data_IF_409548722178
#
_entry.id   IF_409548722178
#
_cell.length_a   1.000
_cell.length_b   1.000
_cell.length_c   1.000
_cell.angle_alpha   90.00
_cell.angle_beta   90.00
_cell.angle_gamma   90.00
#
_symmetry.space_group_name_H-M   'P 1'
#
loop_
_entity.id
_entity.type
_entity.pdbx_description
1 polymer ?
#
# COMPACT_ATOMS: atom_id res chain seq x y z
N UNK A 1 15.93 -9.02 -6.28
CA UNK A 1 14.09 -9.29 -6.71
C UNK A 1 13.98 -8.38 -8.35
N UNK A 2 14.34 -6.91 -7.95
CA UNK A 2 14.50 -6.56 -9.20
C UNK A 2 15.32 -6.56 -10.51
N UNK A 3 16.18 -7.14 -10.54
CA UNK A 3 17.23 -7.81 -11.34
C UNK A 3 16.63 -9.03 -11.44
N UNK A 4 16.12 -10.14 -10.97
CA UNK A 4 15.03 -11.04 -11.50
C UNK A 4 14.25 -11.20 -12.21
N UNK A 5 13.15 -9.58 -11.79
CA UNK A 5 11.74 -9.46 -13.01
C UNK A 5 12.81 -8.62 -13.80
N UNK A 6 13.61 -7.89 -14.32
CA UNK A 6 14.27 -7.65 -15.60
C UNK A 6 15.14 -8.81 -16.05
N UNK A 7 15.69 -9.47 -15.45
CA UNK A 7 16.28 -11.37 -16.09
C UNK A 7 14.94 -11.71 -16.84
N UNK A 8 14.04 -11.92 -16.32
CA UNK A 8 12.84 -12.97 -17.20
C UNK A 8 12.41 -11.89 -18.19
N UNK A 9 12.03 -10.53 -18.20
CA UNK A 9 11.41 -9.77 -19.02
C UNK A 9 12.68 -9.66 -19.83
N UNK A 10 13.71 -9.82 -20.14
CA UNK A 10 14.29 -9.78 -21.29
C UNK A 10 14.49 -11.35 -22.02
N UNK A 11 14.45 -12.23 -20.74
CA UNK A 11 14.22 -13.56 -21.60
C UNK A 11 12.93 -14.10 -22.50
N UNK A 12 12.04 -13.73 -21.34
CA UNK A 12 10.62 -13.61 -21.79
C UNK A 12 10.09 -12.97 -23.17
N UNK A 13 10.24 -12.03 -23.09
CA UNK A 13 10.21 -10.68 -23.97
C UNK A 13 8.72 -10.49 -24.13
N UNK A 14 7.61 -10.81 -23.31
CA UNK A 14 6.79 -10.47 -22.76
C UNK A 14 5.88 -9.29 -23.18
N UNK A 15 4.96 -8.73 -23.76
CA UNK A 15 4.40 -7.84 -24.40
C UNK A 15 3.72 -6.22 -23.36
N UNK A 16 3.50 -7.29 -22.33
CA UNK A 16 2.90 -6.41 -21.20
C UNK A 16 3.29 -6.71 -20.05
N UNK A 17 3.41 -6.15 -19.02
CA UNK A 17 4.16 -5.65 -17.53
C UNK A 17 3.10 -4.99 -16.51
N UNK A 18 2.79 -6.23 -15.22
CA UNK A 18 1.82 -5.13 -14.42
C UNK A 18 2.90 -5.50 -13.17
N UNK A 19 3.26 -4.22 -12.59
CA UNK A 19 4.14 -4.32 -11.06
C UNK A 19 3.27 -3.51 -10.18
N UNK A 20 3.26 -4.09 -8.90
CA UNK A 20 3.10 -3.32 -7.76
C UNK A 20 4.09 -2.94 -6.90
N UNK A 21 4.59 -2.10 -6.27
CA UNK A 21 5.21 -1.52 -5.07
C UNK A 21 4.51 -0.71 -4.04
N UNK A 22 5.13 -0.49 -3.02
CA UNK A 22 4.83 0.46 -1.94
C UNK A 22 5.25 1.75 -2.58
N UNK A 23 4.17 3.00 -2.02
CA UNK A 23 3.98 3.91 -2.78
C UNK A 23 5.57 4.75 -2.24
N UNK A 24 6.56 4.30 -1.24
CA UNK A 24 7.97 4.72 -0.90
C UNK A 24 9.28 4.66 -2.67
N UNK A 25 8.71 4.18 -3.20
CA UNK A 25 9.30 3.51 -3.99
C UNK A 25 10.08 4.66 -5.00
N UNK A 26 8.64 5.70 -4.97
CA UNK A 26 8.79 6.98 -5.71
C UNK A 26 9.89 7.87 -5.21
N UNK A 27 10.43 7.67 -3.96
CA UNK A 27 11.09 8.45 -2.78
C UNK A 27 12.43 7.42 -2.61
N UNK A 28 12.53 6.46 -2.68
CA UNK A 28 13.52 5.76 -2.44
C UNK A 28 14.96 5.95 -3.23
N UNK A 29 16.40 5.87 -2.81
CA UNK A 29 16.51 6.03 -1.41
C UNK A 29 16.07 7.21 -0.58
N UNK A 30 16.43 7.81 0.09
CA UNK A 30 16.24 8.82 0.77
C UNK A 30 17.80 9.96 0.59
N UNK A 31 18.43 9.35 0.51
CA UNK A 31 19.89 10.02 0.21
C UNK A 31 19.78 10.41 -1.24
N UNK A 32 19.24 9.97 -1.76
CA UNK A 32 19.23 10.43 -3.63
C UNK A 32 17.76 9.88 -3.99
N UNK A 33 17.19 10.56 -3.70
CA UNK A 33 15.15 10.50 -4.20
C UNK A 33 14.99 9.93 -5.51
N UNK A 34 14.34 9.38 -5.72
CA UNK A 34 13.89 8.84 -6.89
C UNK A 34 14.88 8.06 -7.80
N UNK A 35 16.25 7.80 -7.34
CA UNK A 35 16.87 6.62 -7.79
C UNK A 35 16.64 5.19 -8.14
N UNK A 36 16.14 4.98 -7.46
CA UNK A 36 15.27 3.15 -7.49
C UNK A 36 14.42 3.20 -8.07
N UNK A 37 13.35 4.17 -8.34
CA UNK A 37 12.75 3.78 -9.26
C UNK A 37 13.13 4.42 -10.73
N UNK A 38 14.21 5.24 -10.91
CA UNK A 38 14.24 5.90 -12.59
C UNK A 38 15.35 4.89 -12.89
N UNK A 39 15.90 4.03 -11.83
CA UNK A 39 16.35 2.31 -12.21
C UNK A 39 15.66 1.28 -13.28
N UNK A 40 14.31 1.35 -12.17
CA UNK A 40 13.58 0.05 -12.50
C UNK A 40 13.35 1.13 -14.35
N UNK A 41 12.60 2.31 -14.24
CA UNK A 41 12.74 2.79 -15.40
C UNK A 41 13.78 3.33 -16.92
N UNK A 42 14.39 3.35 -16.35
CA UNK A 42 16.03 2.98 -17.44
C UNK A 42 15.74 1.43 -17.59
N UNK A 43 16.06 0.06 -16.93
CA UNK A 43 16.42 -1.04 -17.33
C UNK A 43 14.69 -1.68 -18.58
N UNK A 44 13.61 -0.75 -18.30
CA UNK A 44 12.55 -0.66 -18.70
C UNK A 44 12.77 -0.24 -20.54
N UNK A 45 13.30 0.98 -20.21
CA UNK A 45 13.31 1.55 -21.12
C UNK A 45 14.50 0.56 -22.37
N UNK A 46 15.41 0.20 -22.00
CA UNK A 46 16.42 -0.27 -22.32
C UNK A 46 15.94 -1.74 -22.98
N UNK A 47 15.11 -2.32 -22.13
CA UNK A 47 14.29 -3.52 -22.63
C UNK A 47 13.00 -3.42 -23.57
N UNK A 48 13.01 -1.27 -24.44
CA UNK A 48 11.95 -1.46 -25.41
C UNK A 48 10.70 -1.33 -24.54
N UNK A 49 10.54 -1.12 -23.55
CA UNK A 49 9.01 -0.76 -23.23
C UNK A 49 8.88 0.89 -22.71
N UNK A 50 7.16 1.27 -22.96
CA UNK A 50 7.37 2.30 -22.34
C UNK A 50 6.83 2.06 -21.06
N UNK A 51 6.46 2.82 -19.71
CA UNK A 51 6.10 2.31 -18.72
C UNK A 51 4.88 3.77 -18.42
N UNK A 52 3.52 3.59 -17.81
CA UNK A 52 2.42 4.03 -17.45
C UNK A 52 2.73 3.78 -15.82
N UNK A 53 2.63 4.57 -14.46
CA UNK A 53 2.77 4.67 -13.59
C UNK A 53 1.21 5.75 -12.74
N UNK A 54 0.95 4.92 -11.34
CA UNK A 54 -0.08 5.65 -10.78
C UNK A 54 0.28 5.16 -9.05
N UNK A 55 -0.03 6.29 -8.36
CA UNK A 55 0.09 6.03 -6.75
C UNK A 55 -1.57 5.58 -6.78
N UNK A 56 -2.02 4.73 -6.34
CA UNK A 56 -3.21 4.40 -6.29
C UNK A 56 -3.43 4.09 -4.78
N UNK A 57 -4.74 4.56 -3.66
CA UNK A 57 -5.29 4.84 -2.67
C UNK A 57 -6.56 3.59 -2.56
N UNK A 58 -6.57 2.62 -2.53
CA UNK A 58 -8.26 2.10 -2.54
C UNK A 58 -9.32 2.58 -2.29
N UNK A 59 -9.02 3.33 -1.09
CA UNK A 59 -10.30 4.14 -0.46
C UNK A 59 -10.48 5.55 -1.31
N UNK A 60 -9.40 6.03 -1.84
CA UNK A 60 -10.31 6.73 -2.49
C UNK A 60 -10.87 6.69 -4.17
N UNK A 61 -11.09 5.15 -4.00
CA UNK A 61 -12.06 4.67 -5.45
C UNK A 61 -13.28 4.19 -4.80
N UNK A 62 -13.53 4.45 -3.59
CA UNK A 62 -14.54 3.59 -2.44
C UNK A 62 -14.37 2.45 -1.93
N UNK A 63 -13.40 2.05 -2.11
CA UNK A 63 -12.99 0.58 -1.46
C UNK A 63 -12.12 1.01 0.15
N UNK A 64 -12.49 -0.32 0.94
CA UNK A 64 -12.70 -0.66 2.27
C UNK A 64 -11.40 -0.42 2.95
N UNK A 65 -10.60 0.26 1.99
CA UNK A 65 -8.84 0.42 3.21
C UNK A 65 -8.29 1.25 2.62
N UNK A 66 -7.73 2.38 3.33
CA UNK A 66 -6.67 3.12 2.83
C UNK A 66 -5.38 2.64 2.89
N UNK A 67 -5.28 1.77 1.74
CA UNK A 67 -4.55 1.17 1.02
C UNK A 67 -3.37 1.56 -0.40
N UNK A 68 -2.00 2.62 0.18
CA UNK A 68 -1.81 3.24 -0.74
C UNK A 68 -0.53 2.22 -1.67
N UNK A 69 -0.51 2.17 -2.77
CA UNK A 69 0.38 1.49 -3.68
C UNK A 69 0.70 2.38 -4.92
N UNK A 70 1.87 1.57 -5.78
CA UNK A 70 2.14 2.23 -6.79
C UNK A 70 2.06 1.09 -7.78
N UNK A 71 1.62 1.11 -8.81
CA UNK A 71 1.48 0.04 -9.63
C UNK A 71 1.92 0.71 -11.05
N UNK A 72 2.30 0.06 -11.42
CA UNK A 72 3.14 -0.02 -12.74
C UNK A 72 2.85 -0.79 -13.81
N UNK A 73 2.07 -0.19 -15.18
CA UNK A 73 1.54 -1.12 -16.57
C UNK A 73 3.18 -0.53 -17.78
N UNK A 74 3.60 -1.56 -17.67
CA UNK A 74 4.95 -1.69 -18.85
C UNK A 74 4.30 -2.38 -19.84
N UNK A 75 4.62 -1.96 -21.36
CA UNK A 75 4.47 -2.77 -22.41
C UNK A 75 5.49 -2.27 -23.59
N UNK A 76 5.45 -2.89 -24.35
CA UNK A 76 6.45 -3.05 -25.56
C UNK A 76 6.33 -2.03 -26.43
N UNK A 77 6.99 -1.31 -26.96
CA UNK A 77 7.00 0.27 -28.17
C UNK A 77 6.57 -0.42 -29.15
N UNK A 78 6.71 -1.86 -29.62
CA UNK A 78 5.86 -2.35 -30.98
C UNK A 78 4.64 -2.70 -30.77
N UNK A 79 4.06 -2.46 -29.39
CA UNK A 79 3.04 -3.25 -29.20
C UNK A 79 1.80 -2.71 -30.23
N UNK A 80 0.19 -3.02 -30.24
CA UNK A 80 -0.53 -2.21 -30.96
C UNK A 80 -1.18 -0.92 -30.04
N UNK A 81 -1.10 -1.07 -28.63
CA UNK A 81 -1.40 -0.32 -27.62
C UNK A 81 -0.54 0.91 -27.53
N UNK A 82 0.58 0.38 -28.01
CA UNK A 82 1.69 2.07 -27.75
C UNK A 82 1.85 2.55 -28.88
N UNK A 83 1.49 2.14 -29.92
CA UNK A 83 1.44 2.37 -31.78
C UNK A 83 -0.30 3.22 -31.92
N UNK A 84 -1.18 2.87 -30.91
CA UNK A 84 -2.45 3.27 -30.78
C UNK A 84 -2.47 4.75 -29.74
N UNK A 85 -1.54 4.73 -29.16
CA UNK A 85 -0.99 5.80 -27.66
C UNK A 85 -0.96 6.61 -27.64
N UNK A 86 -1.33 7.77 -29.32
CA UNK A 86 -0.88 9.00 -30.23
C UNK A 86 -1.44 10.42 -29.11
N UNK A 87 -1.83 10.22 -28.13
CA UNK A 87 -2.23 11.53 -27.19
C UNK A 87 -0.80 12.57 -26.39
N UNK A 88 -1.05 13.43 -26.57
CA UNK A 88 0.05 13.81 -25.42
C UNK A 88 0.48 13.60 -24.38
N UNK A 89 1.68 13.54 -23.44
CA UNK A 89 2.08 12.51 -22.39
C UNK A 89 1.08 13.26 -21.02
N UNK A 90 0.37 14.38 -21.01
CA UNK A 90 -0.74 14.98 -20.00
C UNK A 90 -1.55 14.39 -19.85
N UNK A 91 -2.46 13.93 -21.48
CA UNK A 91 -3.40 13.31 -21.87
C UNK A 91 -3.65 11.96 -21.37
N UNK A 92 -2.39 11.31 -21.71
CA UNK A 92 -2.39 10.19 -21.18
C UNK A 92 -2.49 9.84 -19.63
N UNK A 93 -1.59 10.30 -19.01
CA UNK A 93 -1.52 10.46 -17.14
C UNK A 93 -2.72 10.74 -16.92
N UNK A 94 -4.03 12.04 -17.74
CA UNK A 94 -5.39 12.02 -17.10
C UNK A 94 -6.59 11.61 -17.85
N UNK A 95 -6.54 11.23 -19.08
CA UNK A 95 -7.24 10.84 -19.60
C UNK A 95 -7.49 9.36 -20.48
N UNK A 96 -6.29 9.05 -21.40
CA UNK A 96 -6.40 8.49 -22.15
C UNK A 96 -5.18 6.62 -21.82
N UNK A 97 -4.64 7.29 -20.93
CA UNK A 97 -3.96 5.80 -20.41
C UNK A 97 -4.34 5.08 -19.88
N UNK A 98 -3.83 3.94 -19.47
CA UNK A 98 -4.17 2.69 -18.59
C UNK A 98 -4.99 2.75 -17.47
N UNK A 99 -4.08 3.73 -16.63
CA UNK A 99 -4.36 4.17 -15.54
C UNK A 99 -6.01 5.09 -15.55
N UNK A 100 -5.54 6.02 -16.19
CA UNK A 100 -6.48 7.00 -16.10
C UNK A 100 -7.75 6.81 -16.55
N UNK A 101 -7.95 5.95 -17.21
CA UNK A 101 -9.22 5.08 -17.59
C UNK A 101 -9.39 4.30 -16.63
N UNK A 102 -8.75 3.49 -16.18
CA UNK A 102 -9.31 2.76 -14.70
C UNK A 102 -9.53 3.31 -13.67
N UNK A 103 -8.61 4.10 -13.19
CA UNK A 103 -9.10 5.07 -12.33
C UNK A 103 -8.92 6.81 -12.61
N UNK A 104 -9.85 7.00 -12.46
CA UNK A 104 -10.29 8.32 -12.61
C UNK A 104 -9.70 9.30 -12.38
N UNK A 105 -9.03 10.79 -12.52
CA UNK A 105 -8.64 11.76 -11.80
C UNK A 105 -9.44 13.34 -12.39
N UNK A 106 -9.36 14.08 -11.40
CA UNK A 106 -10.25 15.79 -11.66
C UNK A 106 -9.43 15.80 -12.66
N UNK A 107 -10.37 16.20 -13.56
CA UNK A 107 -10.07 16.72 -14.70
C UNK A 107 -9.97 18.11 -14.81
N UNK A 108 -8.47 18.38 -14.39
CA UNK A 108 -7.90 20.04 -14.45
C UNK A 108 -6.36 19.88 -15.37
N UNK A 109 -5.71 21.06 -15.79
CA UNK A 109 -4.70 21.53 -15.92
C UNK A 109 -3.64 20.94 -15.29
N UNK A 110 -3.08 19.87 -15.13
CA UNK A 110 -1.57 19.16 -14.65
C UNK A 110 -0.21 19.70 -14.85
N UNK A 111 0.41 20.08 -13.62
CA UNK A 111 1.78 20.35 -14.28
C UNK A 111 2.51 19.67 -14.48
N UNK A 112 3.10 19.23 -15.43
CA UNK A 112 3.48 17.85 -15.85
C UNK A 112 5.26 18.07 -15.34
N UNK A 113 5.83 17.12 -15.03
CA UNK A 113 7.97 17.91 -14.89
C UNK A 113 7.58 16.77 -16.05
N UNK A 114 8.95 17.23 -16.60
CA UNK A 114 9.36 16.49 -17.50
C UNK A 114 11.44 16.38 -17.38
N UNK A 115 11.79 14.76 -17.37
CA UNK A 115 13.06 14.93 -17.44
C UNK A 115 13.59 13.54 -18.39
N UNK A 116 14.93 13.46 -18.65
CA UNK A 116 15.61 12.81 -19.49
C UNK A 116 15.78 11.49 -18.57
N UNK A 117 15.96 10.18 -18.91
CA UNK A 117 16.89 9.35 -17.90
C UNK A 117 18.67 8.98 -18.72
N UNK A 118 19.27 9.33 -17.89
CA UNK A 118 20.35 8.76 -18.92
C UNK A 118 20.49 7.50 -19.52
N UNK A 119 20.98 7.33 -20.82
CA UNK A 119 21.23 5.74 -21.47
C UNK A 119 21.84 4.66 -20.43
N UNK A 120 23.07 5.07 -19.74
CA UNK A 120 23.97 4.15 -18.51
C UNK A 120 22.84 3.90 -17.30
N UNK A 121 22.79 2.54 -17.46
CA UNK A 121 21.82 2.11 -15.59
C UNK A 121 22.81 2.34 -14.74
N UNK A 122 24.28 2.27 -15.13
CA UNK A 122 25.18 3.04 -13.99
C UNK A 122 25.13 4.53 -13.66
N UNK A 123 25.36 4.61 -14.45
CA UNK A 123 24.67 6.14 -14.10
C UNK A 123 23.43 6.64 -13.61
N UNK A 124 22.45 6.18 -14.08
CA UNK A 124 21.16 6.62 -13.47
C UNK A 124 21.37 5.99 -11.78
N UNK A 125 22.37 4.75 -11.45
CA UNK A 125 22.68 4.21 -10.45
C UNK A 125 22.78 5.40 -9.57
N UNK A 126 24.44 6.07 -9.69
CA UNK A 126 25.36 6.86 -9.18
C UNK A 126 24.87 8.23 -9.27
N UNK A 127 24.08 8.92 -10.48
CA UNK A 127 23.88 10.64 -10.17
C UNK A 127 22.40 10.91 -10.16
N UNK A 128 21.55 9.91 -10.75
CA UNK A 128 20.25 10.04 -10.70
C UNK A 128 19.66 10.83 -10.07
N UNK A 129 18.74 11.70 -9.71
CA UNK A 129 17.97 12.24 -8.27
C UNK A 129 16.29 12.86 -8.98
N UNK A 130 15.27 12.33 -8.99
CA UNK A 130 14.28 13.46 -9.43
C UNK A 130 13.53 13.15 -8.47
N UNK A 131 12.14 14.19 -8.24
CA UNK A 131 11.30 14.05 -7.25
C UNK A 131 10.09 13.40 -8.24
N UNK A 132 9.61 12.50 -8.37
CA UNK A 132 8.28 11.97 -9.13
C UNK A 132 7.04 12.08 -8.34
N UNK A 133 6.39 12.41 -9.11
CA UNK A 133 4.92 12.64 -8.47
C UNK A 133 4.03 11.43 -8.94
N UNK A 134 2.72 11.56 -8.66
CA UNK A 134 2.12 9.94 -8.22
C UNK A 134 1.68 9.61 -9.49
N UNK A 135 1.97 9.80 -10.35
CA UNK A 135 1.20 9.94 -11.82
C UNK A 135 2.49 10.05 -12.77
N UNK A 136 2.45 9.37 -13.81
CA UNK A 136 3.21 9.28 -14.57
C UNK A 136 3.39 8.56 -16.21
N UNK A 137 4.48 8.93 -17.35
CA UNK A 137 4.44 8.16 -17.75
C UNK A 137 6.06 8.28 -18.95
N UNK A 138 6.41 7.26 -18.54
CA UNK A 138 8.23 7.41 -19.22
C UNK A 138 7.84 6.40 -20.46
N UNK A 139 8.38 7.32 -21.59
CA UNK A 139 8.65 6.87 -22.96
C UNK A 139 9.85 7.30 -23.89
N UNK A 140 10.49 6.34 -24.63
CA UNK A 140 11.49 6.48 -25.27
C UNK A 140 12.65 7.30 -24.32
N UNK A 141 12.84 6.63 -22.73
CA UNK A 141 13.71 7.29 -22.43
C UNK A 141 13.62 9.05 -21.38
N UNK A 142 12.38 9.66 -21.87
CA UNK A 142 11.69 10.44 -21.53
C UNK A 142 10.69 10.38 -20.40
N UNK A 143 10.69 10.83 -19.18
CA UNK A 143 9.88 10.43 -18.12
C UNK A 143 9.09 12.03 -17.96
N UNK A 144 7.60 11.91 -17.76
CA UNK A 144 6.69 13.01 -18.18
C UNK A 144 5.72 12.45 -16.58
N UNK A 145 5.68 13.46 -15.47
CA UNK A 145 5.29 13.25 -14.47
C UNK A 145 4.29 14.20 -13.84
N UNK A 146 3.30 14.15 -13.25
CA UNK A 146 2.29 15.20 -12.74
C UNK A 146 1.18 14.64 -11.55
N UNK A 147 1.39 15.57 -10.60
CA UNK A 147 0.32 15.33 -9.58
C UNK A 147 -0.98 15.18 -9.93
N UNK A 148 -1.60 13.96 -10.16
CA UNK A 148 -3.22 13.95 -10.43
C UNK A 148 -3.75 14.05 -8.58
N UNK A 149 -4.84 14.20 -8.62
CA UNK A 149 -6.18 14.14 -7.61
C UNK A 149 -7.05 13.06 -8.24
N UNK A 150 -7.23 12.10 -7.45
CA UNK A 150 -8.30 10.74 -7.68
C UNK A 150 -9.73 11.90 -7.57
N UNK A 151 -10.91 11.16 -8.72
CA UNK A 151 -12.05 11.77 -8.83
C UNK A 151 -13.16 9.63 -8.50
N UNK A 152 -13.79 10.49 -7.70
CA UNK A 152 -14.78 9.05 -7.59
C UNK A 152 -15.73 10.02 -7.05
N UNK A 153 -16.74 9.54 -7.39
CA UNK A 153 -18.32 9.85 -6.66
C UNK A 153 -19.35 9.18 -6.48
N UNK A 154 -18.80 7.88 -6.39
CA UNK A 154 -19.90 6.46 -5.88
C UNK A 154 -19.58 6.81 -4.23
N UNK A 155 -20.24 5.20 -3.97
CA UNK A 155 -20.15 5.04 -2.39
C UNK A 155 -18.81 4.65 -2.04
N UNK A 156 -18.34 5.10 -0.72
CA UNK A 156 -17.29 4.79 -0.01
C UNK A 156 -17.79 3.70 1.27
N UNK A 157 -16.99 2.26 0.84
CA UNK A 157 -16.82 1.37 2.01
C UNK A 157 -16.35 1.19 3.15
N UNK A 158 -17.22 1.72 4.13
CA UNK A 158 -16.35 1.31 5.39
C UNK A 158 -15.76 0.48 6.17
N UNK A 159 -15.30 0.58 7.24
CA UNK A 159 -14.70 -0.88 8.12
C UNK A 159 -16.29 -1.08 8.57
N UNK A 160 -17.34 -0.68 8.93
CA UNK A 160 -18.37 -0.94 9.65
C UNK A 160 -19.16 -1.94 8.83
N UNK A 161 -19.33 -1.52 7.07
CA UNK A 161 -19.92 -2.39 6.31
C UNK A 161 -19.53 -3.87 5.81
N UNK A 162 -17.85 -3.92 6.42
CA UNK A 162 -17.50 -4.87 6.24
C UNK A 162 -17.66 -6.33 7.63
N UNK A 163 -17.82 -5.50 8.53
CA UNK A 163 -17.74 -6.45 9.66
C UNK A 163 -18.57 -7.33 10.23
N UNK A 164 -18.13 -8.07 10.88
CA UNK A 164 -19.16 -9.26 11.57
C UNK A 164 -20.00 -9.28 12.54
N UNK A 165 -21.02 -9.90 12.26
CA UNK A 165 -22.45 -9.40 13.10
C UNK A 165 -23.11 -10.61 14.25
N UNK A 166 -22.42 -10.95 13.99
CA UNK A 166 -22.90 -12.73 14.54
C UNK A 166 -21.57 -13.08 15.48
N UNK A 167 -21.42 -14.50 16.25
CA UNK A 167 -21.17 -14.54 17.57
C UNK A 167 -19.57 -14.38 17.44
N UNK A 168 -18.69 -13.44 18.22
CA UNK A 168 -17.20 -13.15 17.73
C UNK A 168 -16.48 -14.63 19.12
N UNK A 169 -15.60 -15.69 18.59
CA UNK A 169 -14.72 -16.31 19.71
C UNK A 169 -14.37 -15.30 20.55
N UNK A 170 -14.41 -16.01 21.34
CA UNK A 170 -13.91 -14.95 22.80
C UNK A 170 -11.85 -14.91 22.61
N UNK A 171 -11.68 -15.70 22.12
CA UNK A 171 -10.23 -15.50 22.12
C UNK A 171 -9.82 -14.03 21.05
N UNK A 172 -10.71 -13.26 20.33
CA UNK A 172 -10.49 -11.88 19.55
C UNK A 172 -10.89 -10.71 20.77
N UNK A 173 -11.34 -11.14 22.08
CA UNK A 173 -11.80 -10.08 23.19
C UNK A 173 -10.38 -9.94 23.98
N UNK A 174 -9.85 -8.46 23.69
CA UNK A 174 -8.48 -7.80 24.31
C UNK A 174 -9.61 -7.56 26.32
N UNK A 175 -8.56 -8.46 27.14
CA UNK A 175 -8.95 -8.15 28.26
C UNK A 175 -8.71 -6.51 28.62
N UNK A 176 -9.62 -5.83 29.91
CA UNK A 176 -9.64 -4.92 30.15
C UNK A 176 -8.14 -4.26 30.58
N UNK A 177 -7.66 -5.22 31.05
CA UNK A 177 -6.01 -4.44 32.03
C UNK A 177 -4.89 -4.75 30.92
N UNK A 178 -5.35 -5.25 29.38
CA UNK A 178 -4.47 -4.92 28.35
C UNK A 178 -4.68 -3.82 27.37
N UNK A 179 -5.92 -3.17 27.76
CA UNK A 179 -6.53 -2.07 27.06
C UNK A 179 -5.93 -0.64 27.45
N UNK A 180 -6.43 -0.54 28.93
CA UNK A 180 -5.66 1.20 29.84
C UNK A 180 -5.23 0.40 30.32
N UNK A 181 -3.66 1.50 30.71
CA UNK A 181 -2.94 1.78 31.72
C UNK A 181 -3.69 2.41 32.99
N UNK A 182 -3.49 2.31 34.24
CA UNK A 182 -3.83 2.83 35.54
C UNK A 182 -3.73 4.36 35.20
N UNK A 183 -4.47 5.22 36.18
CA UNK A 183 -4.94 6.63 36.11
C UNK A 183 -4.52 7.38 35.22
N UNK A 184 -5.12 7.68 34.09
CA UNK A 184 -5.02 8.86 32.88
C UNK A 184 -3.73 9.92 33.30
N UNK A 185 -3.90 10.24 34.56
CA UNK A 185 -2.81 11.59 34.80
C UNK A 185 -1.29 11.23 34.66
N UNK A 186 -0.80 10.26 34.96
CA UNK A 186 0.22 9.88 35.67
C UNK A 186 1.77 10.14 33.81
N UNK A 187 0.57 10.51 33.08
CA UNK A 187 1.19 9.58 31.46
C UNK A 187 2.12 10.65 30.67
N UNK A 188 1.73 12.04 31.37
CA UNK A 188 1.66 13.29 30.50
C UNK A 188 3.06 14.02 31.02
N UNK A 189 3.63 13.41 31.92
CA UNK A 189 5.04 14.29 31.71
C UNK A 189 6.20 13.52 31.34
N UNK A 190 6.68 14.00 30.15
CA UNK A 190 7.51 13.65 29.37
C UNK A 190 9.03 13.70 30.53
N UNK A 191 8.55 13.99 31.37
CA UNK A 191 9.56 14.82 32.54
C UNK A 191 10.57 13.14 32.88
N UNK A 192 10.15 12.55 32.69
CA UNK A 192 10.15 11.07 32.97
C UNK A 192 11.51 10.33 31.92
N UNK A 193 11.36 11.10 30.37
CA UNK A 193 11.49 10.79 29.40
C UNK A 193 10.89 9.35 29.27
N UNK A 194 9.59 8.99 29.15
CA UNK A 194 8.69 7.74 28.95
C UNK A 194 9.16 6.80 29.45
N UNK A 195 9.45 6.16 30.58
CA UNK A 195 9.61 5.12 31.53
C UNK A 195 8.47 5.17 32.06
N UNK A 196 7.37 4.35 31.41
CA UNK A 196 6.30 3.78 32.63
C UNK A 196 7.05 2.40 32.98
N UNK A 197 5.85 1.93 33.76
CA UNK A 197 6.06 0.76 34.82
C UNK A 197 6.31 -0.04 33.47
N UNK A 198 6.98 -1.11 33.51
CA UNK A 198 6.36 -2.43 32.58
C UNK A 198 5.41 -2.63 31.81
N UNK A 199 4.70 -2.92 33.64
CA UNK A 199 3.49 -3.30 32.57
C UNK A 199 2.38 -2.39 32.07
N UNK A 200 2.41 -1.37 32.31
CA UNK A 200 1.94 -0.11 31.23
C UNK A 200 2.42 -0.09 29.63
N UNK A 201 3.25 -0.25 29.61
CA UNK A 201 4.22 -0.50 28.38
C UNK A 201 3.53 -1.24 27.89
N UNK A 202 2.66 -2.96 28.33
CA UNK A 202 2.27 -3.76 27.38
C UNK A 202 0.76 -3.47 27.53
N UNK A 203 0.40 -2.23 27.41
CA UNK A 203 -0.98 -2.02 27.17
C UNK A 203 -1.19 -1.35 25.82
N UNK A 204 -2.04 -1.59 24.86
CA UNK A 204 -2.63 -1.17 23.64
C UNK A 204 -2.69 0.26 23.81
N UNK A 205 -2.80 1.11 24.73
CA UNK A 205 -3.19 2.70 24.80
C UNK A 205 -1.98 3.10 25.05
N UNK A 206 -0.80 2.33 25.51
CA UNK A 206 0.41 2.71 25.49
C UNK A 206 1.22 2.56 23.83
N UNK A 207 1.17 1.40 23.25
CA UNK A 207 1.42 1.78 22.23
C UNK A 207 0.91 2.71 20.81
N UNK A 208 -0.27 2.46 20.92
CA UNK A 208 -0.96 3.47 19.95
C UNK A 208 -1.05 4.74 20.21
N UNK A 209 -0.39 5.47 21.53
CA UNK A 209 -0.55 6.58 22.11
C UNK A 209 0.45 7.52 21.34
N UNK A 210 1.18 8.75 21.23
CA UNK A 210 2.26 9.84 21.21
C UNK A 210 3.12 9.46 21.93
N UNK A 211 4.58 9.15 21.01
CA UNK A 211 5.81 8.71 22.34
C UNK A 211 6.86 9.73 21.49
N UNK A 212 7.55 10.55 22.71
CA UNK A 212 9.38 11.38 22.37
C UNK A 212 10.04 10.40 23.65
N UNK A 213 10.98 9.99 22.79
CA UNK A 213 11.77 8.91 22.91
C UNK A 213 13.48 8.95 23.45
N UNK A 214 14.00 9.63 24.18
CA UNK A 214 15.35 9.55 23.58
C UNK A 214 16.35 8.08 23.10
N UNK A 215 16.91 7.95 22.08
CA UNK A 215 17.45 6.69 21.50
C UNK A 215 18.59 7.26 21.46
N UNK A 216 19.89 6.07 21.66
CA UNK A 216 21.31 5.96 21.48
C UNK A 216 21.14 5.06 19.86
N UNK A 217 21.43 5.79 18.72
CA UNK A 217 22.27 4.64 18.01
C UNK A 217 22.96 3.83 18.22
N UNK A 218 23.18 2.75 17.07
CA UNK A 218 24.39 1.69 17.18
C UNK A 218 25.65 2.78 16.95
N UNK A 219 26.00 3.97 16.73
CA UNK A 219 27.27 4.79 16.77
C UNK A 219 27.24 5.63 17.96
N UNK A 220 26.40 5.36 19.04
CA UNK A 220 26.29 6.22 20.15
C UNK A 220 25.57 7.49 19.98
N UNK A 221 25.19 7.78 19.11
CA UNK A 221 24.71 9.20 18.67
C UNK A 221 22.97 8.82 18.88
N UNK A 222 22.66 10.26 20.07
CA UNK A 222 21.59 10.32 20.70
C UNK A 222 20.43 11.06 19.89
N UNK A 223 18.93 10.82 19.66
CA UNK A 223 18.40 11.26 19.10
C UNK A 223 17.25 11.09 19.77
N UNK A 224 16.35 12.02 19.49
CA UNK A 224 14.79 12.20 20.00
C UNK A 224 13.68 11.22 19.42
N UNK A 225 13.44 9.85 19.25
CA UNK A 225 12.70 9.13 18.41
C UNK A 225 11.02 9.90 18.91
N UNK A 226 10.72 10.48 17.77
CA UNK A 226 9.31 10.70 17.99
C UNK A 226 7.83 10.22 17.09
N UNK A 227 7.13 9.62 17.71
CA UNK A 227 5.53 8.71 16.76
C UNK A 227 4.67 9.47 17.44
N UNK A 228 3.90 9.86 16.18
CA UNK A 228 2.65 10.50 16.44
C UNK A 228 1.24 9.41 17.07
N UNK A 229 0.20 9.43 17.65
CA UNK A 229 -0.63 8.78 18.33
C UNK A 229 -1.43 8.53 17.23
N UNK A 230 -2.04 7.07 16.93
CA UNK A 230 -3.36 6.46 16.37
C UNK A 230 -4.16 6.32 16.89
N UNK A 231 -5.41 5.93 16.81
CA UNK A 231 -6.68 6.13 16.99
C UNK A 231 -6.03 4.70 18.06
N UNK A 232 -7.01 4.50 18.99
CA UNK A 232 -7.34 3.35 19.85
C UNK A 232 -7.82 2.04 19.38
N UNK A 233 -9.25 2.87 18.88
CA UNK A 233 -10.12 2.08 18.10
C UNK A 233 -10.43 2.74 17.09
N UNK A 234 -10.58 1.63 15.84
CA UNK A 234 -10.72 2.09 14.53
C UNK A 234 -12.20 2.48 14.21
N UNK A 235 -12.13 3.79 13.72
CA UNK A 235 -13.85 3.52 13.34
C UNK A 235 -14.62 3.56 12.33
N UNK A 236 -15.82 2.98 12.79
CA UNK A 236 -17.00 2.37 11.67
C UNK A 236 -17.40 3.38 10.27
N UNK A 237 -17.05 4.25 10.98
CA UNK A 237 -17.78 5.27 10.00
C UNK A 237 -16.28 5.93 8.53
N UNK A 238 -15.42 4.65 8.31
CA UNK A 238 -14.66 5.10 7.82
C UNK A 238 -13.91 3.68 7.00
N UNK A 239 -13.26 4.04 6.31
CA UNK A 239 -12.28 3.27 5.34
C UNK A 239 -11.39 2.30 6.08
N UNK A 240 -10.99 1.26 6.43
CA UNK A 240 -9.95 0.80 7.48
C UNK A 240 -8.45 1.64 7.10
N UNK A 241 -7.72 1.47 8.09
CA UNK A 241 -6.35 1.84 8.38
C UNK A 241 -5.55 0.18 7.01
N UNK A 242 -4.73 1.18 7.02
CA UNK A 242 -3.68 0.13 5.88
C UNK A 242 -3.55 -1.32 7.43
N UNK A 243 -3.64 -2.30 6.43
CA UNK A 243 -3.30 -3.83 7.55
C UNK A 243 -2.05 -3.91 6.85
N UNK A 244 -1.22 -4.38 7.94
CA UNK A 244 0.26 -4.59 8.04
C UNK A 244 -0.02 -6.45 7.98
N UNK A 245 1.52 -7.26 7.45
CA UNK A 245 1.71 -8.32 8.27
C UNK A 245 2.16 -8.12 9.72
N UNK A 246 1.99 -7.72 10.28
CA UNK A 246 2.11 -7.67 11.91
C UNK A 246 0.79 -7.71 12.35
N UNK A 247 -0.54 -7.96 11.75
CA UNK A 247 -1.50 -7.89 11.89
C UNK A 247 -2.63 -8.79 12.95
N UNK A 248 -3.26 -8.84 14.35
CA UNK A 248 -3.49 -9.47 15.15
C UNK A 248 -2.94 -10.03 16.15
N UNK A 249 -1.43 -9.24 15.95
CA UNK A 249 0.21 -9.14 17.31
C UNK A 249 0.11 -7.66 17.94
N UNK A 250 0.26 -7.87 18.94
CA UNK A 250 1.02 -6.93 19.62
C UNK A 250 1.68 -6.00 19.37
N UNK A 251 0.87 -5.00 18.21
CA UNK A 251 1.69 -4.00 17.78
C UNK A 251 0.83 -2.64 17.81
N UNK A 252 1.80 -1.23 17.41
CA UNK A 252 0.67 -0.42 17.05
C UNK A 252 0.31 -0.05 15.73
N UNK A 253 0.23 -0.90 15.19
CA UNK A 253 -0.13 -0.96 13.10
C UNK A 253 -1.85 -1.70 13.42
N UNK A 254 -2.00 -2.79 14.52
CA UNK A 254 -2.77 -4.04 14.89
C UNK A 254 -4.34 -3.08 14.86
N UNK A 255 -5.30 -3.25 14.34
CA UNK A 255 -6.80 -2.85 14.02
C UNK A 255 -7.23 -3.56 15.72
N UNK A 256 -7.53 -2.10 16.36
CA UNK A 256 -8.86 -2.62 17.21
C UNK A 256 -10.55 -2.06 17.34
N UNK A 257 -11.24 -3.06 17.42
CA UNK A 257 -12.48 -2.26 16.85
C UNK A 257 -13.19 -2.76 18.33
N UNK A 258 -14.43 -1.68 18.10
CA UNK A 258 -15.50 -2.06 19.15
C UNK A 258 -16.54 -3.41 18.67
N UNK A 259 -16.70 -4.70 19.29
CA UNK A 259 -17.87 -5.65 18.63
C UNK A 259 -19.13 -4.85 18.56
N UNK A 260 -19.81 -4.82 17.53
CA UNK A 260 -21.01 -4.57 17.30
C UNK A 260 -22.20 -5.10 18.57
N UNK A 261 -22.20 -6.57 18.07
CA UNK A 261 -23.25 -7.03 19.06
C UNK A 261 -22.92 -6.89 20.81
N UNK A 262 -21.71 -6.96 21.24
CA UNK A 262 -21.41 -6.98 22.12
C UNK A 262 -21.24 -5.72 22.77
N UNK A 263 -20.42 -4.22 22.17
CA UNK A 263 -19.92 -3.06 22.67
C UNK A 263 -18.48 -3.70 23.27
N UNK A 264 -18.15 -4.87 23.52
CA UNK A 264 -16.60 -5.12 23.77
C UNK A 264 -15.36 -5.11 22.52
N UNK A 265 -14.09 -5.12 23.26
CA UNK A 265 -12.93 -4.36 22.10
C UNK A 265 -12.30 -5.60 21.75
N UNK A 266 -12.09 -5.43 20.62
CA UNK A 266 -11.57 -7.03 20.25
C UNK A 266 -10.37 -6.38 19.10
N UNK A 267 -9.59 -7.32 18.81
CA UNK A 267 -8.42 -7.77 17.34
C UNK A 267 -9.99 -8.11 16.28
N UNK A 268 -9.36 -7.88 14.93
CA UNK A 268 -10.27 -8.20 13.73
C UNK A 268 -10.07 -9.79 13.79
N UNK A 269 -11.56 -10.91 13.23
CA UNK A 269 -11.32 -11.69 13.00
C UNK A 269 -10.38 -12.30 11.56
N UNK A 270 -10.15 -13.71 11.20
CA UNK A 270 -9.34 -13.73 9.80
C UNK A 270 -10.36 -13.27 8.95
N UNK A 271 -11.82 -13.36 8.99
CA UNK A 271 -12.60 -12.82 8.11
C UNK A 271 -12.50 -11.56 7.43
N UNK A 272 -12.86 -11.03 8.69
CA UNK A 272 -12.90 -9.20 8.79
C UNK A 272 -11.62 -8.98 8.15
N UNK A 273 -10.52 -9.53 8.27
CA UNK A 273 -8.84 -9.00 7.56
C UNK A 273 -9.08 -9.50 5.96
N UNK A 274 -9.73 -10.82 5.56
CA UNK A 274 -10.34 -11.05 4.33
C UNK A 274 -11.02 -9.98 3.61
N UNK A 275 -11.96 -9.98 4.17
CA UNK A 275 -13.41 -8.84 3.78
C UNK A 275 -12.50 -7.63 3.67
N UNK A 276 -11.80 -6.74 3.97
CA UNK A 276 -11.14 -5.54 3.95
C UNK A 276 -9.71 -5.68 2.96
N UNK A 277 -9.16 -6.64 2.26
CA UNK A 277 -8.74 -7.07 1.43
C UNK A 277 -9.69 -7.23 0.25
N UNK A 278 -11.29 -7.32 0.43
CA UNK A 278 -11.55 -7.46 -0.96
C UNK A 278 -12.10 -9.51 -1.30
N UNK A 279 -11.55 -10.01 -0.38
CA UNK A 279 -11.43 -11.34 -0.48
C UNK A 279 -12.55 -12.38 0.52
N UNK A 280 -13.51 -12.92 -0.53
CA UNK A 280 -14.61 -13.75 0.22
C UNK A 280 -14.13 -13.96 1.61
N UNK A 281 -14.93 -13.85 2.43
CA UNK A 281 -15.08 -14.81 3.75
C UNK A 281 -14.61 -16.34 3.83
N UNK A 282 -13.74 -16.52 4.18
CA UNK A 282 -13.00 -18.20 4.83
C UNK A 282 -11.98 -18.53 3.33
N UNK A 283 -11.70 -17.30 2.56
CA UNK A 283 -11.20 -17.74 1.59
C UNK A 283 -9.72 -18.05 2.51
N UNK A 284 -9.07 -17.76 3.00
CA UNK A 284 -7.50 -18.55 3.54
C UNK A 284 -8.32 -19.47 4.85
N UNK A 285 -9.17 -19.89 4.90
CA UNK A 285 -10.07 -20.56 5.87
C UNK A 285 -8.65 -22.21 5.98
N UNK A 286 -8.48 -22.72 4.83
CA UNK A 286 -7.51 -23.96 4.91
C UNK A 286 -6.27 -24.04 4.13
N UNK A 287 -5.45 -24.98 4.17
CA UNK A 287 -4.72 -25.18 3.35
C UNK A 287 -4.00 -26.15 2.96
N UNK A 288 -3.72 -26.53 1.81
CA UNK A 288 -3.34 -27.77 1.70
C UNK A 288 -1.99 -28.34 2.18
N UNK A 289 -1.79 -28.72 3.15
CA UNK A 289 -0.19 -29.56 3.82
C UNK A 289 0.09 -31.18 3.20
N UNK A 290 0.91 -31.69 2.93
CA UNK A 290 0.98 -32.85 1.91
C UNK A 290 0.08 -33.57 1.27
N UNK A 291 -0.85 -32.61 0.68
CA UNK A 291 -2.08 -33.48 -0.44
C UNK A 291 -3.18 -33.66 1.25
N UNK A 292 -3.46 -32.81 2.02
CA UNK A 292 -4.56 -32.52 2.75
C UNK A 292 -4.81 -31.56 3.45
N UNK A 293 -6.00 -31.13 3.43
CA UNK A 293 -6.95 -30.07 3.59
C UNK A 293 -6.69 -29.59 5.12
N UNK A 294 -5.90 -28.72 5.29
CA UNK A 294 -5.74 -28.67 7.45
C UNK A 294 -6.40 -26.89 7.33
N UNK A 295 -6.86 -26.61 8.49
CA UNK A 295 -7.21 -25.44 8.90
C UNK A 295 -6.13 -24.70 9.05
N UNK A 296 -6.10 -23.67 8.05
CA UNK A 296 -4.85 -22.50 8.04
C UNK A 296 -4.59 -21.72 9.77
N UNK A 297 -3.50 -21.37 10.15
CA UNK A 297 -3.22 -20.64 11.47
C UNK A 297 -4.20 -19.17 11.82
N UNK A 298 -4.76 -19.00 12.74
CA UNK A 298 -5.56 -17.42 12.63
C UNK A 298 -4.31 -16.62 12.18
N UNK A 299 -2.94 -16.04 12.82
CA UNK A 299 -2.17 -15.82 12.13
C UNK A 299 -1.68 -15.77 11.00
N UNK A 300 -1.22 -16.83 10.68
CA UNK A 300 -1.43 -17.07 8.92
C UNK A 300 -2.19 -16.35 8.22
N UNK A 301 -3.69 -16.21 8.26
CA UNK A 301 -4.45 -15.72 7.65
C UNK A 301 -4.27 -14.25 7.55
N UNK A 302 -3.97 -13.81 8.78
CA UNK A 302 -3.69 -12.39 8.96
C UNK A 302 -2.75 -11.64 8.42
N UNK A 303 -1.61 -12.33 8.61
CA UNK A 303 0.00 -11.89 7.96
C UNK A 303 -0.51 -12.25 6.42
N UNK A 304 -1.08 -13.39 5.79
CA UNK A 304 -1.24 -13.74 4.14
C UNK A 304 -2.02 -12.15 3.99
N UNK A 305 -2.99 -11.74 4.90
CA UNK A 305 -3.83 -9.86 4.15
C UNK A 305 -2.99 -8.98 4.26
N UNK A 306 -1.75 -8.89 5.13
CA UNK A 306 -1.35 -8.17 5.31
C UNK A 306 -0.28 -7.67 3.94
N UNK A 307 0.17 -8.78 3.43
CA UNK A 307 1.10 -9.34 2.28
C UNK A 307 0.27 -8.62 0.57
N UNK A 308 -1.27 -8.87 1.12
CA UNK A 308 -2.38 -9.20 -0.34
C UNK A 308 -2.23 -7.43 -0.96
N UNK A 309 -2.95 -7.71 -2.12
CA UNK A 309 -3.38 -6.58 -2.93
C UNK A 309 -4.73 -6.52 -2.25
N UNK A 310 -5.68 -5.09 -2.37
CA UNK A 310 -6.55 -5.15 -2.29
C UNK A 310 -8.07 -5.87 -3.84
N UNK A 311 -7.98 -7.03 -3.28
CA UNK A 311 -9.00 -7.36 -4.72
C UNK A 311 -9.63 -6.30 -6.13
N UNK A 312 -10.61 -5.98 -5.24
CA UNK A 312 -11.40 -4.70 -5.88
C UNK A 312 -10.40 -3.73 -6.78
N UNK A 313 -9.30 -3.39 -6.61
CA UNK A 313 -8.26 -2.57 -7.72
C UNK A 313 -7.74 -3.57 -8.85
N UNK A 314 -7.66 -4.81 -8.54
CA UNK A 314 -7.65 -5.21 -9.70
C UNK A 314 -8.74 -5.59 -10.69
N UNK A 315 -9.96 -6.44 -9.72
CA UNK A 315 -11.07 -6.33 -10.62
C UNK A 315 -11.19 -5.14 -10.98
N UNK A 316 -11.25 -4.29 -11.13
CA UNK A 316 -11.32 -2.98 -11.66
C UNK A 316 -10.35 -2.46 -12.42
N UNK A 317 -8.93 -2.61 -12.67
CA UNK A 317 -8.43 -2.84 -13.70
C UNK A 317 -8.63 -4.05 -15.03
N UNK A 318 -9.11 -5.23 -14.64
CA UNK A 318 -9.41 -6.12 -15.26
C UNK A 318 -10.23 -5.70 -16.81
N UNK A 319 -11.05 -5.11 -17.36
CA UNK A 319 -11.40 -4.88 -18.17
C UNK A 319 -11.11 -4.28 -19.26
N UNK A 320 -10.19 -2.94 -18.89
CA UNK A 320 -8.85 -2.39 -19.74
C UNK A 320 -8.22 -3.35 -19.84
N UNK A 321 -7.35 -4.31 -19.13
CA UNK A 321 -6.36 -5.09 -19.47
C UNK A 321 -6.96 -6.21 -20.47
N UNK A 322 -8.13 -6.51 -19.92
CA UNK A 322 -8.65 -7.53 -21.18
C UNK A 322 -9.05 -7.03 -22.71
N UNK A 323 -9.24 -5.44 -22.72
CA UNK A 323 -9.38 -4.83 -24.01
C UNK A 323 -8.29 -4.54 -24.87
N UNK A 324 -7.16 -4.12 -24.24
CA UNK A 324 -5.92 -4.02 -24.60
C UNK A 324 -5.60 -5.59 -24.73
N UNK A 325 -5.59 -6.71 -24.19
CA UNK A 325 -4.98 -7.76 -24.58
C UNK A 325 -5.45 -8.48 -26.30
N UNK A 326 -7.27 -8.38 -25.88
CA UNK A 326 -8.16 -8.73 -27.10
C UNK A 326 -7.97 -7.77 -28.48
N UNK A 327 -7.23 -6.58 -28.30
CA UNK A 327 -7.05 -5.75 -29.09
C UNK A 327 -5.05 -6.35 -30.02
N UNK A 328 -4.36 -6.85 -28.94
CA UNK A 328 -2.82 -7.00 -29.79
C UNK A 328 -3.04 -7.99 -30.67
#
# INVERSE_FOLDING_TARGET
>A
LWWDIRDILEAKETPFVLLENVDRLLKSPAKQRGRDFGVILACLNELGYHAEWRVINAADYGWQQRRRRIFIFAYKNNTTYAKQSLHPESNIITKYGFFAKTFPVVENDVKVKIVEIPSEIGEVSEKFTFAFENSGIMKDGIIYTAKTTPYYNGNQITLGDIMETGDISKEFFIPNERLFYGAPDVIRSDETHGRLPDEDRRTWQYIKGGKKLLRTSKNGHQYVYSEGPIAMIDAYDKPARTMLTSEGSFNRSTHIVKDIKTGKIRLLTPIEAERIQGFPSDWTKECLVNGELKPMPINKRRFMMGNALVVDLIRQMEPELSNIFDNE
#
